data_IF_970778145151
#
_entry.id   IF_970778145151
#
_cell.length_a   1.000
_cell.length_b   1.000
_cell.length_c   1.000
_cell.angle_alpha   90.00
_cell.angle_beta   90.00
_cell.angle_gamma   90.00
#
_symmetry.space_group_name_H-M   'P 1'
#
loop_
_entity.id
_entity.type
_entity.pdbx_description
1 polymer ?
#
# COMPACT_ATOMS: atom_id res chain seq x y z
N UNK A 1 9.97 11.75 -12.19
CA UNK A 1 8.59 10.63 -12.15
C UNK A 1 8.92 9.12 -12.99
N UNK A 2 10.16 8.98 -13.32
CA UNK A 2 10.79 6.96 -13.20
C UNK A 2 10.16 6.52 -11.73
N UNK A 3 10.52 7.34 -10.57
CA UNK A 3 10.29 6.72 -9.19
C UNK A 3 8.65 6.25 -9.24
N UNK A 4 8.26 7.41 -9.73
CA UNK A 4 6.83 7.18 -8.73
C UNK A 4 5.59 6.05 -9.47
N UNK A 5 6.12 5.87 -11.09
CA UNK A 5 6.14 4.82 -12.09
C UNK A 5 6.58 3.43 -11.65
N UNK A 6 7.95 3.34 -11.24
CA UNK A 6 8.55 1.93 -10.69
C UNK A 6 7.53 1.56 -9.57
N UNK A 7 7.54 2.35 -8.68
CA UNK A 7 6.56 2.04 -7.19
C UNK A 7 5.27 1.47 -7.43
N UNK A 8 4.59 2.26 -8.43
CA UNK A 8 3.21 2.48 -8.98
C UNK A 8 2.92 0.60 -9.40
N UNK A 9 4.02 0.53 -10.39
CA UNK A 9 4.06 -1.22 -10.86
C UNK A 9 4.34 -1.90 -9.53
N UNK A 10 5.06 -1.89 -8.35
CA UNK A 10 5.38 -2.72 -7.83
C UNK A 10 4.42 -3.16 -7.25
N UNK A 11 3.76 -1.65 -6.03
CA UNK A 11 2.12 -1.83 -5.65
C UNK A 11 1.16 -2.47 -6.33
N UNK A 12 1.38 -2.50 -7.94
CA UNK A 12 0.12 -3.50 -8.80
C UNK A 12 0.52 -4.74 -8.89
N UNK A 13 1.41 -4.94 -8.78
CA UNK A 13 2.29 -6.71 -8.79
C UNK A 13 2.12 -7.21 -7.96
N UNK A 14 2.88 -6.69 -7.09
CA UNK A 14 2.64 -7.37 -5.34
C UNK A 14 0.99 -7.24 -4.88
N UNK A 15 0.00 -6.28 -5.56
CA UNK A 15 -1.43 -6.93 -5.30
C UNK A 15 -1.93 -7.93 -6.22
N UNK A 16 -1.54 -7.70 -7.44
CA UNK A 16 -1.98 -9.21 -8.15
C UNK A 16 -1.20 -10.20 -7.67
N UNK A 17 -0.30 -10.45 -7.50
CA UNK A 17 0.14 -11.38 -6.75
C UNK A 17 -0.54 -11.90 -5.26
N UNK A 18 -0.61 -11.29 -4.55
CA UNK A 18 -1.40 -11.58 -3.42
C UNK A 18 -2.72 -11.78 -3.68
N UNK A 19 -3.53 -10.71 -4.43
CA UNK A 19 -5.01 -11.70 -4.67
C UNK A 19 -5.00 -12.99 -5.39
N UNK A 20 -4.09 -13.62 -5.66
CA UNK A 20 -3.91 -14.59 -6.76
C UNK A 20 -3.97 -15.77 -5.81
N UNK A 21 -3.11 -15.67 -4.48
CA UNK A 21 -2.81 -16.03 -3.53
C UNK A 21 -4.19 -16.51 -2.57
N UNK A 22 -5.10 -15.55 -2.92
CA UNK A 22 -6.75 -15.52 -1.80
C UNK A 22 -7.51 -16.29 -2.53
N UNK A 23 -7.88 -17.12 -1.48
CA UNK A 23 -9.05 -18.32 -2.40
C UNK A 23 -10.26 -17.49 -3.00
N UNK A 24 -10.82 -17.52 -4.16
CA UNK A 24 -12.34 -16.65 -4.01
C UNK A 24 -12.96 -16.21 -3.52
N UNK A 25 -13.66 -16.99 -2.02
CA UNK A 25 -14.35 -16.20 -1.25
C UNK A 25 -14.02 -15.51 -0.44
N UNK A 26 -12.84 -14.98 -0.24
CA UNK A 26 -12.00 -14.02 0.75
C UNK A 26 -11.27 -13.33 0.25
N UNK A 27 -12.10 -13.09 -1.34
CA UNK A 27 -11.66 -11.80 -2.38
C UNK A 27 -12.09 -10.32 -1.78
N UNK A 28 -12.90 -10.32 -0.38
CA UNK A 28 -13.77 -9.09 -0.14
C UNK A 28 -12.57 -8.30 0.68
N UNK A 29 -13.02 -7.32 1.50
CA UNK A 29 -11.98 -6.26 1.84
C UNK A 29 -11.55 -6.86 3.02
N UNK A 30 -12.26 -7.43 3.63
CA UNK A 30 -12.13 -8.12 5.08
C UNK A 30 -11.66 -9.39 4.98
N UNK A 31 -11.37 -10.23 3.85
CA UNK A 31 -10.62 -10.93 3.47
C UNK A 31 -8.86 -10.54 3.18
N UNK A 32 -8.88 -9.72 2.59
CA UNK A 32 -7.69 -8.83 2.10
C UNK A 32 -7.07 -8.61 3.48
N UNK A 33 -7.72 -8.27 4.18
CA UNK A 33 -7.39 -7.34 5.64
C UNK A 33 -7.08 -8.42 6.82
N UNK A 34 -7.64 -9.79 6.78
CA UNK A 34 -7.34 -11.17 7.30
C UNK A 34 -5.95 -11.23 7.25
N UNK A 35 -5.94 -11.37 6.08
CA UNK A 35 -4.61 -11.95 4.84
C UNK A 35 -3.40 -10.67 5.13
N UNK A 36 -3.50 -9.69 5.18
CA UNK A 36 -2.37 -8.59 5.61
C UNK A 36 -1.95 -8.62 7.31
N UNK A 37 -3.04 -8.65 7.93
CA UNK A 37 -2.88 -9.13 9.23
C UNK A 37 -1.85 -10.20 9.47
N UNK A 38 -2.62 -11.32 9.44
CA UNK A 38 -1.97 -13.10 9.23
C UNK A 38 -0.51 -12.65 8.69
N UNK A 39 -0.05 -11.88 7.61
CA UNK A 39 0.88 -11.81 7.39
C UNK A 39 2.04 -11.15 8.04
N UNK A 40 1.87 -10.64 9.07
CA UNK A 40 2.37 -9.54 10.51
C UNK A 40 2.68 -10.59 11.05
N UNK A 41 1.68 -11.60 11.63
CA UNK A 41 1.69 -12.46 12.81
C UNK A 41 3.22 -13.28 12.35
N UNK A 42 2.83 -13.82 10.84
CA UNK A 42 3.89 -14.65 10.48
C UNK A 42 4.36 -14.07 9.80
N UNK A 43 5.79 -13.43 9.52
CA UNK A 43 6.34 -12.80 8.58
C UNK A 43 7.41 -13.67 8.34
N UNK A 44 7.69 -15.02 8.31
CA UNK A 44 8.64 -15.83 7.63
C UNK A 44 8.19 -16.78 6.09
N UNK A 45 6.60 -16.80 6.02
CA UNK A 45 5.71 -17.22 5.09
C UNK A 45 5.93 -16.19 3.71
N UNK A 46 6.41 -16.61 2.57
CA UNK A 46 6.62 -16.33 1.32
C UNK A 46 5.46 -15.29 0.96
N UNK A 47 4.35 -15.65 1.32
CA UNK A 47 3.28 -14.74 0.99
C UNK A 47 3.04 -13.48 1.71
N UNK A 48 3.89 -13.63 3.11
CA UNK A 48 3.56 -12.53 4.06
C UNK A 48 4.86 -10.73 3.37
N UNK A 49 5.81 -11.65 2.86
CA UNK A 49 6.50 -10.62 2.11
C UNK A 49 5.86 -10.28 1.16
N UNK A 50 4.95 -10.41 0.16
CA UNK A 50 4.02 -9.55 -0.85
C UNK A 50 3.12 -9.02 -0.30
N UNK A 51 2.41 -9.87 0.89
CA UNK A 51 1.75 -8.29 1.33
C UNK A 51 2.57 -7.07 1.94
N UNK A 52 3.34 -7.39 2.52
CA UNK A 52 4.35 -6.12 3.05
C UNK A 52 5.19 -4.79 2.31
N UNK A 53 5.22 -6.02 0.88
CA UNK A 53 5.55 -4.72 -0.40
C UNK A 53 4.98 -3.87 -0.64
N UNK A 54 3.76 -4.90 -0.86
CA UNK A 54 2.24 -3.87 -1.10
C UNK A 54 1.98 -3.12 -0.16
N UNK A 55 1.88 -3.19 0.93
CA UNK A 55 1.32 -2.38 1.86
C UNK A 55 2.59 -0.86 2.22
N UNK A 56 3.78 -1.43 2.04
CA UNK A 56 4.57 -0.27 2.56
C UNK A 56 4.78 0.55 0.35
N UNK A 57 4.50 0.09 0.01
CA UNK A 57 4.66 0.74 -1.68
C UNK A 57 3.46 1.34 -1.88
N UNK A 58 2.10 0.76 -1.17
CA UNK A 58 0.82 1.80 -1.04
C UNK A 58 0.69 2.51 -0.15
N UNK A 59 1.80 2.87 1.00
CA UNK A 59 1.62 3.71 1.73
C UNK A 59 2.53 5.14 1.17
N UNK A 60 3.29 4.60 0.50
CA UNK A 60 4.64 5.70 -0.12
C UNK A 60 3.78 6.23 -1.38
N UNK A 61 3.34 5.82 -2.50
CA UNK A 61 2.06 5.76 -3.26
C UNK A 61 2.07 7.44 -3.35
N UNK A 62 1.50 8.16 -2.44
CA UNK A 62 0.93 9.49 -2.44
C UNK A 62 2.18 10.16 -2.70
N UNK A 63 3.11 10.41 -1.65
CA UNK A 63 4.32 10.86 -1.45
C UNK A 63 5.00 11.02 -2.77
N UNK A 64 5.64 9.93 -3.60
CA UNK A 64 5.89 9.81 -4.80
C UNK A 64 5.43 10.48 -5.61
N UNK A 65 4.01 10.18 -5.45
CA UNK A 65 3.36 10.64 -7.14
C UNK A 65 3.24 12.59 -6.56
N UNK A 66 2.39 12.67 -5.17
CA UNK A 66 2.67 14.15 -5.25
C UNK A 66 3.91 14.79 -5.39
N UNK A 67 4.95 14.31 -4.79
CA UNK A 67 6.50 15.11 -5.50
C UNK A 67 6.77 15.19 -6.93
N UNK A 68 6.23 14.14 -7.62
CA UNK A 68 6.14 14.20 -9.17
C UNK A 68 5.61 15.25 -10.10
N UNK A 69 4.57 16.06 -9.07
CA UNK A 69 3.80 16.74 -9.81
C UNK A 69 4.16 18.09 -9.21
N UNK A 70 4.84 18.37 -7.99
CA UNK A 70 4.89 19.46 -7.28
C UNK A 70 6.06 20.06 -6.81
N UNK A 71 7.24 19.28 -7.38
CA UNK A 71 8.83 19.15 -7.43
C UNK A 71 9.15 21.02 -7.68
N UNK A 72 8.58 21.67 -7.85
CA UNK A 72 8.73 23.02 -8.31
C UNK A 72 7.71 24.32 -7.48
N UNK A 73 6.79 23.77 -6.90
CA UNK A 73 6.05 24.82 -5.73
C UNK A 73 6.16 24.94 -4.62
N UNK A 74 5.31 25.71 -3.93
CA UNK A 74 5.13 25.27 -2.32
C UNK A 74 4.52 25.00 -1.75
N UNK A 75 3.78 23.79 -3.01
CA UNK A 75 2.77 22.91 -2.84
C UNK A 75 3.56 22.07 -2.08
N UNK A 76 4.57 21.48 -1.99
CA UNK A 76 5.03 20.10 -1.28
C UNK A 76 4.54 20.28 0.05
N UNK A 77 3.82 21.31 1.32
CA UNK A 77 3.28 20.78 2.42
C UNK A 77 2.02 20.27 2.07
N UNK A 78 1.28 20.78 0.75
CA UNK A 78 -0.12 19.73 0.35
C UNK A 78 0.48 18.38 0.56
N UNK A 79 1.26 17.92 -0.39
CA UNK A 79 1.55 16.28 -0.80
C UNK A 79 1.91 15.71 0.57
N UNK A 80 2.79 16.55 1.18
CA UNK A 80 2.99 16.02 2.56
C UNK A 80 1.41 15.58 3.70
N UNK A 81 0.94 16.89 3.64
CA UNK A 81 -0.49 16.83 4.13
C UNK A 81 -1.54 15.70 3.76
N UNK A 82 -2.03 15.42 2.28
CA UNK A 82 -2.15 14.87 2.13
C UNK A 82 -2.11 12.63 1.70
N UNK A 83 -0.61 12.77 1.74
CA UNK A 83 0.22 11.72 1.92
C UNK A 83 0.18 11.22 3.30
N UNK A 84 0.00 12.15 4.50
CA UNK A 84 -0.16 11.56 5.95
C UNK A 84 -2.15 10.95 5.91
N UNK A 85 -2.73 12.07 5.25
CA UNK A 85 -3.75 11.65 5.34
C UNK A 85 -4.36 10.05 5.11
N UNK A 86 -3.88 9.84 3.61
CA UNK A 86 -3.56 8.58 2.96
C UNK A 86 -3.12 7.75 4.26
N UNK A 87 -2.07 7.57 4.72
CA UNK A 87 -1.22 6.71 5.43
C UNK A 87 -2.17 6.71 6.73
N UNK A 88 -2.66 7.07 7.18
CA UNK A 88 -3.38 7.32 8.55
C UNK A 88 -4.99 6.89 8.13
N UNK A 89 -5.65 6.98 6.92
CA UNK A 89 -7.20 6.15 6.27
C UNK A 89 -6.85 4.85 6.36
N UNK A 90 -5.70 4.61 5.44
CA UNK A 90 -5.32 3.33 5.25
C UNK A 90 -4.66 2.63 6.91
N UNK A 91 -3.85 3.34 7.06
CA UNK A 91 -3.37 2.63 8.67
C UNK A 91 -4.55 1.74 9.18
N UNK A 92 -5.35 2.61 9.41
CA UNK A 92 -7.05 2.63 10.31
C UNK A 92 -7.84 1.49 9.35
N UNK A 93 -8.15 1.36 8.20
CA UNK A 93 -8.87 0.46 7.21
C UNK A 93 -8.34 -0.80 7.34
N UNK A 94 -6.91 -1.02 6.73
CA UNK A 94 -6.37 -2.08 6.65
C UNK A 94 -5.41 -3.03 7.87
N UNK A 95 -5.17 -2.21 8.85
CA UNK A 95 -4.12 -2.42 9.75
C UNK A 95 -4.60 -2.56 11.27
N UNK A 96 -5.79 -1.14 11.45
CA UNK A 96 -5.97 -0.95 13.13
C UNK A 96 -7.22 -0.81 13.72
N UNK A 97 -8.80 -0.93 12.68
CA UNK A 97 -9.31 -0.77 13.27
C UNK A 97 -10.43 -2.26 12.78
N UNK A 98 -10.90 -3.01 13.64
CA UNK A 98 -11.79 -3.76 13.27
C UNK A 98 -13.26 -3.17 13.44
#
# INVERSE_FOLDING_TARGET
MLYSVVLTLICASTFFLGLRGLAPASKNLDGIRETVESSFSSPLLASSWIWFLFLLSFLLLPFFWGLTFLLKTDWNVVVIIAGLFWVYFWSRTLILFR
#
